data_IF_570618198207
#
_entry.id   IF_570618198207
#
_cell.length_a   1.000
_cell.length_b   1.000
_cell.length_c   1.000
_cell.angle_alpha   90.00
_cell.angle_beta   90.00
_cell.angle_gamma   90.00
#
_symmetry.space_group_name_H-M   'P 1'
#
loop_
_entity.id
_entity.type
_entity.pdbx_description
1 polymer ?
#
# COMPACT_ATOMS: atom_id res chain seq x y z
N UNK A 1 -28.78 17.42 14.78
CA UNK A 1 -30.16 16.87 15.09
C UNK A 1 -30.60 16.79 13.48
N UNK A 2 -29.86 16.15 12.52
CA UNK A 2 -30.43 16.15 11.13
C UNK A 2 -30.06 14.62 10.64
N UNK A 3 -29.40 13.83 11.63
CA UNK A 3 -28.70 12.35 10.86
C UNK A 3 -30.46 11.19 11.60
N UNK A 4 -31.54 11.51 11.97
CA UNK A 4 -32.35 10.85 12.82
C UNK A 4 -33.58 10.55 11.75
N UNK A 5 -33.66 12.11 10.87
CA UNK A 5 -34.86 12.25 9.71
C UNK A 5 -34.56 11.21 8.37
N UNK A 6 -33.43 11.49 8.03
CA UNK A 6 -33.48 10.53 7.05
C UNK A 6 -32.90 9.07 6.76
N UNK A 7 -33.10 8.40 7.77
CA UNK A 7 -33.59 6.85 8.07
C UNK A 7 -34.42 6.76 8.25
N UNK A 8 -35.28 7.24 9.13
CA UNK A 8 -36.57 7.40 9.22
C UNK A 8 -37.56 7.43 7.59
N UNK A 9 -36.87 8.56 6.77
CA UNK A 9 -37.83 8.98 5.64
C UNK A 9 -37.24 7.58 4.61
N UNK A 10 -36.08 7.14 5.02
CA UNK A 10 -35.72 5.68 3.86
C UNK A 10 -36.26 4.83 4.27
N UNK A 11 -36.93 3.96 5.56
CA UNK A 11 -38.05 3.11 6.07
C UNK A 11 -39.22 3.34 5.80
N UNK A 12 -40.05 4.76 5.40
CA UNK A 12 -41.23 5.21 5.49
C UNK A 12 -41.19 5.18 3.62
N UNK A 13 -39.93 5.12 3.05
CA UNK A 13 -40.00 5.44 1.30
C UNK A 13 -40.01 3.50 0.80
N UNK A 14 -39.28 2.65 1.54
CA UNK A 14 -39.42 1.22 2.15
C UNK A 14 -40.82 0.58 1.85
N UNK A 15 -41.21 1.19 3.19
CA UNK A 15 -42.92 0.25 3.46
C UNK A 15 -43.67 0.85 2.34
N UNK A 16 -43.96 2.17 2.06
CA UNK A 16 -44.55 2.48 0.92
C UNK A 16 -44.31 1.93 -0.72
N UNK A 17 -43.37 1.56 -1.06
CA UNK A 17 -42.85 1.10 -1.97
C UNK A 17 -43.35 -0.32 -1.75
N UNK A 18 -43.04 -1.13 -1.08
CA UNK A 18 -43.28 -2.33 -0.44
C UNK A 18 -44.81 -2.88 -0.50
N UNK A 19 -45.27 -1.52 -0.08
CA UNK A 19 -47.08 -1.64 -0.04
C UNK A 19 -47.62 -1.49 -1.35
N UNK A 20 -47.55 -0.78 -2.41
CA UNK A 20 -47.28 -0.20 -3.70
C UNK A 20 -47.60 -1.49 -4.65
N UNK A 21 -46.20 -2.29 -4.16
CA UNK A 21 -45.66 -3.73 -4.63
C UNK A 21 -46.57 -4.87 -4.47
N UNK A 22 -47.25 -5.24 -2.71
CA UNK A 22 -48.76 -5.35 -2.37
C UNK A 22 -49.71 -5.69 -3.24
N UNK A 23 -50.46 -4.46 -3.57
CA UNK A 23 -51.54 -3.80 -4.30
C UNK A 23 -51.35 -3.86 -5.76
N UNK A 24 -50.02 -4.36 -6.46
CA UNK A 24 -49.82 -4.37 -7.55
C UNK A 24 -50.86 -5.71 -8.36
N UNK A 25 -52.22 -5.59 -8.69
CA UNK A 25 -53.24 -6.42 -8.83
C UNK A 25 -52.47 -6.75 -10.00
N UNK A 26 -51.75 -6.00 -11.09
CA UNK A 26 -51.11 -6.98 -11.89
C UNK A 26 -50.09 -7.86 -12.36
N UNK A 27 -50.00 -9.20 -11.96
CA UNK A 27 -49.11 -9.59 -11.21
C UNK A 27 -48.27 -10.44 -11.82
N UNK A 28 -47.50 -9.54 -12.82
CA UNK A 28 -46.76 -9.88 -13.85
C UNK A 28 -45.59 -8.64 -13.30
N UNK A 29 -45.81 -7.67 -13.18
CA UNK A 29 -44.87 -6.72 -12.73
C UNK A 29 -44.25 -7.02 -11.41
N UNK A 30 -44.89 -7.50 -9.96
CA UNK A 30 -44.32 -7.70 -9.13
C UNK A 30 -43.19 -9.06 -9.12
N UNK A 31 -43.80 -10.28 -10.07
CA UNK A 31 -43.15 -11.12 -10.64
C UNK A 31 -41.82 -11.02 -11.32
N UNK A 32 -41.51 -10.47 -12.32
CA UNK A 32 -40.77 -9.80 -12.84
C UNK A 32 -39.67 -8.96 -11.86
N UNK A 33 -40.10 -8.18 -11.09
CA UNK A 33 -39.36 -7.56 -10.25
C UNK A 33 -38.91 -8.58 -9.24
N UNK A 34 -39.42 -9.13 -8.46
CA UNK A 34 -38.82 -10.41 -7.78
C UNK A 34 -37.67 -11.19 -7.95
N UNK A 35 -38.09 -11.13 -9.38
CA UNK A 35 -36.89 -12.19 -10.09
C UNK A 35 -35.59 -11.53 -10.53
N UNK A 36 -35.68 -10.42 -10.83
CA UNK A 36 -34.91 -9.54 -11.46
C UNK A 36 -34.06 -8.76 -9.96
N UNK A 37 -34.91 -8.67 -8.92
CA UNK A 37 -34.31 -7.98 -7.76
C UNK A 37 -32.66 -8.57 -6.73
N UNK A 38 -32.66 -10.00 -7.05
CA UNK A 38 -31.30 -10.38 -6.95
C UNK A 38 -30.19 -10.22 -7.62
N UNK A 39 -30.56 -10.30 -8.47
CA UNK A 39 -29.56 -9.61 -10.26
C UNK A 39 -28.68 -8.30 -10.09
N UNK A 40 -29.87 -7.31 -9.23
CA UNK A 40 -29.28 -6.08 -9.10
C UNK A 40 -28.89 -5.73 -8.15
N UNK A 41 -29.14 -6.34 -6.98
CA UNK A 41 -28.97 -6.41 -5.83
C UNK A 41 -27.13 -7.24 -5.22
N UNK A 42 -27.45 -8.01 -6.67
CA UNK A 42 -25.83 -8.88 -6.80
C UNK A 42 -24.64 -7.95 -7.29
N UNK A 43 -25.47 -7.21 -8.38
CA UNK A 43 -24.57 -6.75 -9.27
C UNK A 43 -24.07 -4.98 -8.27
N UNK A 44 -25.13 -4.13 -7.67
CA UNK A 44 -24.73 -3.62 -7.05
C UNK A 44 -23.54 -3.48 -5.56
N UNK A 45 -23.91 -4.94 -4.56
CA UNK A 45 -23.27 -5.18 -3.77
C UNK A 45 -21.78 -5.67 -4.38
N UNK A 46 -21.99 -6.80 -5.43
CA UNK A 46 -20.35 -7.06 -6.05
C UNK A 46 -20.08 -5.60 -6.47
N UNK A 47 -20.44 -4.31 -7.31
CA UNK A 47 -20.02 -3.69 -7.57
C UNK A 47 -19.04 -2.88 -6.63
N UNK A 48 -19.39 -2.78 -5.40
CA UNK A 48 -18.93 -2.35 -3.98
C UNK A 48 -18.26 -3.31 -3.32
N UNK A 49 -18.09 -4.36 -3.55
CA UNK A 49 -17.03 -5.14 -3.17
C UNK A 49 -15.78 -5.20 -4.22
N UNK A 50 -15.59 -5.14 -5.53
CA UNK A 50 -14.76 -4.50 -6.26
C UNK A 50 -14.23 -3.27 -5.68
N UNK A 51 -14.58 -2.56 -6.12
CA UNK A 51 -14.40 -1.16 -5.12
C UNK A 51 -14.18 -1.15 -4.33
N UNK A 52 -13.92 -1.81 -2.77
CA UNK A 52 -13.34 -1.60 -1.96
C UNK A 52 -12.23 -2.41 -1.86
N UNK A 53 -12.15 -4.08 -2.54
CA UNK A 53 -10.93 -4.84 -3.01
C UNK A 53 -9.90 -3.70 -3.29
N UNK A 54 -10.37 -3.21 -4.82
CA UNK A 54 -9.21 -2.14 -5.49
C UNK A 54 -8.78 -1.06 -4.93
N UNK A 55 -9.61 -0.43 -3.96
CA UNK A 55 -9.37 0.86 -3.38
C UNK A 55 -8.05 0.13 -1.70
N UNK A 56 -8.30 -1.21 -1.23
CA UNK A 56 -6.91 -1.69 -0.58
C UNK A 56 -5.90 -1.94 -1.43
N UNK A 57 -6.21 -2.63 -2.64
CA UNK A 57 -5.17 -2.95 -3.73
C UNK A 57 -3.84 -1.84 -3.46
N UNK A 58 -4.89 -0.70 -3.75
CA UNK A 58 -4.05 0.60 -4.30
C UNK A 58 -3.37 1.37 -3.13
N UNK A 59 -3.92 1.02 -1.75
CA UNK A 59 -3.36 1.44 -0.76
C UNK A 59 -2.14 0.98 -0.32
N UNK A 60 -2.41 -0.32 -0.13
CA UNK A 60 -1.53 -1.77 -0.02
C UNK A 60 -0.17 -1.38 -0.68
N UNK A 61 -0.37 -1.09 -2.28
CA UNK A 61 0.38 -0.92 -3.45
C UNK A 61 1.39 0.22 -2.13
N UNK A 62 0.78 1.69 -2.70
CA UNK A 62 1.25 2.87 -1.87
C UNK A 62 2.64 2.47 -0.64
N UNK A 63 1.78 2.21 0.35
CA UNK A 63 2.40 1.41 1.31
C UNK A 63 3.55 -0.07 1.26
N UNK A 64 3.65 -0.59 0.33
CA UNK A 64 4.48 -0.82 -0.41
C UNK A 64 5.61 -0.60 -0.99
N UNK A 65 5.34 0.31 -2.12
CA UNK A 65 6.50 0.72 -2.54
C UNK A 65 7.16 1.72 -1.75
N UNK A 66 6.39 2.59 -0.70
CA UNK A 66 7.07 3.66 0.51
C UNK A 66 7.97 2.32 1.05
N UNK A 67 7.58 1.39 1.70
CA UNK A 67 8.39 0.02 2.25
C UNK A 67 9.62 -0.31 1.87
N UNK A 68 9.21 -0.64 0.54
CA UNK A 68 10.62 -1.60 -0.62
C UNK A 68 11.92 -0.37 -0.84
N UNK A 69 11.58 1.00 -0.85
CA UNK A 69 12.16 2.75 -1.16
C UNK A 69 12.89 2.47 0.34
N UNK A 70 12.34 2.17 1.93
CA UNK A 70 12.89 2.61 2.78
C UNK A 70 13.82 1.45 2.85
N UNK A 71 13.39 0.03 2.63
CA UNK A 71 14.54 -0.90 2.92
C UNK A 71 15.84 -0.90 1.21
N UNK A 72 15.31 -0.43 0.44
CA UNK A 72 16.48 0.00 -0.44
C UNK A 72 17.37 0.89 0.09
N UNK A 73 17.00 1.92 0.60
CA UNK A 73 17.91 2.97 1.32
C UNK A 73 18.57 2.55 2.85
N UNK A 74 17.90 1.57 3.24
CA UNK A 74 19.36 0.75 4.24
C UNK A 74 20.27 0.38 3.57
N UNK A 75 21.21 0.56 4.77
CA UNK A 75 22.68 0.09 4.21
C UNK A 75 22.54 -1.38 4.40
N UNK A 76 21.74 -2.47 4.87
CA UNK A 76 21.20 -3.82 4.94
C UNK A 76 21.32 -4.58 3.25
N UNK A 77 22.33 -6.14 3.24
CA UNK A 77 22.11 -6.81 2.55
C UNK A 77 21.96 -8.05 2.52
N UNK A 78 21.15 -8.40 3.85
CA UNK A 78 20.97 -9.93 3.97
C UNK A 78 19.40 -9.40 4.11
N UNK A 79 18.51 -10.55 3.57
CA UNK A 79 17.08 -10.48 3.23
C UNK A 79 16.06 -9.97 4.44
N UNK A 80 16.92 -11.00 5.84
CA UNK A 80 16.11 -10.76 7.13
C UNK A 80 16.13 -9.26 7.61
N UNK A 81 17.21 -8.86 7.32
CA UNK A 81 17.26 -7.60 7.97
C UNK A 81 16.62 -6.38 6.88
N UNK A 82 16.74 -7.04 5.75
CA UNK A 82 15.41 -5.90 4.42
C UNK A 82 14.31 -5.72 5.25
N UNK A 83 13.89 -7.46 5.48
CA UNK A 83 12.32 -7.85 5.38
C UNK A 83 12.12 -6.62 7.24
N UNK A 84 12.93 -6.38 8.12
CA UNK A 84 13.06 -6.04 9.72
C UNK A 84 12.75 -4.69 8.93
N UNK A 85 13.52 -3.84 8.61
CA UNK A 85 13.04 -2.72 7.99
C UNK A 85 11.90 -2.25 7.30
N UNK A 86 11.67 -3.21 5.83
CA UNK A 86 10.64 -2.66 5.24
C UNK A 86 9.32 -3.43 5.73
N UNK A 87 9.29 -4.48 6.45
CA UNK A 87 7.99 -4.78 8.01
C UNK A 87 7.54 -3.50 8.47
N UNK A 88 8.43 -2.83 9.22
CA UNK A 88 8.28 -1.74 9.95
C UNK A 88 7.84 -0.53 9.02
N UNK A 89 7.93 0.10 8.21
CA UNK A 89 7.99 0.67 7.28
C UNK A 89 7.16 0.44 6.77
N UNK A 90 6.15 -0.65 6.17
CA UNK A 90 5.10 -1.17 5.96
C UNK A 90 3.98 -1.07 6.86
N UNK A 91 4.23 -1.58 8.17
CA UNK A 91 3.25 -1.55 8.99
C UNK A 91 2.84 -0.04 9.35
N UNK A 92 3.87 1.20 9.52
CA UNK A 92 3.86 2.19 9.99
C UNK A 92 2.90 3.32 8.80
N UNK A 93 2.96 2.64 7.50
CA UNK A 93 2.05 3.07 6.24
C UNK A 93 0.41 2.64 6.56
N UNK A 94 0.58 1.32 6.96
CA UNK A 94 -0.21 0.71 6.77
C UNK A 94 -1.51 0.97 8.33
N UNK A 95 -1.27 2.00 9.21
CA UNK A 95 -1.75 2.72 10.17
C UNK A 95 -2.84 3.42 9.64
N UNK A 96 -2.58 4.22 9.00
CA UNK A 96 -3.70 4.75 8.41
C UNK A 96 -4.86 3.92 7.27
N UNK A 97 -4.85 2.99 7.04
CA UNK A 97 -5.57 1.73 7.02
C UNK A 97 -6.44 0.42 7.77
N UNK A 98 -6.95 1.01 8.88
CA UNK A 98 -7.26 -0.28 9.76
C UNK A 98 -8.17 -1.22 9.62
N UNK A 99 -8.74 -1.35 8.68
CA UNK A 99 -9.25 -2.38 7.88
C UNK A 99 -8.84 -3.30 7.19
N UNK A 100 -7.65 -3.28 7.10
CA UNK A 100 -6.23 -4.08 6.52
C UNK A 100 -5.52 -4.94 7.38
N UNK A 101 -6.27 -6.23 7.50
CA UNK A 101 -5.39 -6.95 8.24
C UNK A 101 -4.35 -7.77 7.24
N UNK A 102 -2.78 -7.01 7.57
CA UNK A 102 -2.31 -7.24 7.43
C UNK A 102 -1.61 -9.17 7.63
N UNK A 103 -1.29 -9.22 6.40
CA UNK A 103 -0.19 -11.09 6.73
C UNK A 103 1.03 -11.12 6.74
N UNK A 104 1.87 -10.78 7.83
CA UNK A 104 2.93 -10.63 8.27
C UNK A 104 3.84 -11.96 7.79
N UNK A 105 3.75 -12.94 8.02
CA UNK A 105 3.94 -14.57 7.20
C UNK A 105 3.83 -14.42 6.05
N UNK A 106 3.63 -13.24 4.88
CA UNK A 106 3.46 -13.49 3.64
C UNK A 106 3.93 -12.03 3.00
N UNK A 107 4.58 -11.50 3.80
CA UNK A 107 5.58 -10.32 3.91
C UNK A 107 7.06 -10.64 3.68
N UNK A 108 7.26 -10.65 2.13
CA UNK A 108 8.64 -10.76 1.93
C UNK A 108 9.46 -9.86 1.15
N UNK A 109 10.66 -9.25 1.82
CA UNK A 109 11.96 -8.34 1.01
C UNK A 109 13.44 -9.05 0.59
N UNK A 110 13.02 -9.41 -0.69
CA UNK A 110 14.44 -9.60 -1.29
C UNK A 110 15.29 -8.70 -1.61
N UNK A 111 16.38 -9.05 -1.45
CA UNK A 111 17.46 -7.88 -2.81
C UNK A 111 18.16 -9.19 -4.06
N UNK A 112 17.59 -8.83 -4.87
CA UNK A 112 18.56 -9.68 -6.03
C UNK A 112 19.77 -9.39 -6.49
N UNK A 113 20.42 -9.97 -7.28
CA UNK A 113 21.86 -10.04 -7.71
C UNK A 113 21.97 -8.43 -8.40
N UNK A 114 20.65 -8.39 -9.35
CA UNK A 114 20.73 -6.72 -10.09
C UNK A 114 20.55 -5.48 -8.89
N UNK A 115 20.87 -5.70 -7.68
CA UNK A 115 20.78 -4.53 -6.86
C UNK A 115 19.09 -4.16 -6.89
N UNK A 116 18.25 -5.27 -6.70
CA UNK A 116 16.72 -4.52 -6.64
C UNK A 116 16.32 -5.39 -5.66
N UNK A 117 15.53 -4.27 -4.86
CA UNK A 117 14.82 -4.81 -3.67
C UNK A 117 13.44 -4.96 -4.31
N UNK A 118 12.99 -6.54 -4.20
CA UNK A 118 11.51 -6.86 -4.69
C UNK A 118 10.94 -7.61 -3.52
N UNK A 119 9.60 -6.50 -3.43
CA UNK A 119 8.89 -6.67 -2.23
C UNK A 119 7.67 -7.17 -2.41
N UNK A 120 6.94 -8.08 -1.82
CA UNK A 120 5.61 -8.86 -1.83
C UNK A 120 4.80 -8.68 -0.65
N UNK A 121 3.65 -8.31 -0.60
CA UNK A 121 3.11 -8.42 0.39
C UNK A 121 1.40 -8.84 -0.07
N UNK A 122 0.87 -9.42 1.25
CA UNK A 122 -0.65 -9.79 1.07
C UNK A 122 -1.51 -9.45 2.13
N UNK A 123 -2.85 -9.34 1.62
CA UNK A 123 -3.83 -8.62 2.68
C UNK A 123 -5.05 -9.33 2.66
N UNK A 124 -6.09 -9.34 3.83
CA UNK A 124 -6.73 -10.09 3.19
C UNK A 124 -7.91 -8.75 3.38
N UNK A 125 -9.24 -8.85 2.27
CA UNK A 125 -9.43 -7.69 2.30
C UNK A 125 -11.03 -8.60 2.58
N UNK A 126 -12.11 -7.68 3.89
CA UNK A 126 -13.75 -8.14 4.27
C UNK A 126 -14.57 -7.62 3.29
N UNK A 127 -14.88 -8.72 2.26
CA UNK A 127 -16.41 -8.45 1.40
C UNK A 127 -17.55 -8.71 1.67
N UNK A 128 -18.52 -8.05 1.32
CA UNK A 128 -20.12 -8.15 1.76
C UNK A 128 -20.58 -9.30 0.68
N UNK A 129 -20.57 -9.68 -0.23
CA UNK A 129 -21.08 -10.61 -1.56
C UNK A 129 -20.13 -11.44 -2.14
N UNK A 130 -19.11 -10.83 -2.11
CA UNK A 130 -17.79 -11.70 -3.33
C UNK A 130 -17.89 -13.41 -2.15
N UNK A 131 -18.22 -13.66 -1.34
CA UNK A 131 -18.14 -14.79 -0.97
C UNK A 131 -19.34 -15.70 -1.06
N UNK A 132 -20.03 -14.85 -1.89
CA UNK A 132 -21.85 -15.64 -2.11
C UNK A 132 -21.34 -16.47 -3.39
N UNK A 133 -21.01 -15.90 -4.63
CA UNK A 133 -20.78 -16.65 -5.79
C UNK A 133 -19.44 -16.56 -6.96
N UNK A 134 -18.06 -16.73 -5.99
CA UNK A 134 -16.82 -16.87 -6.54
C UNK A 134 -16.48 -17.67 -6.63
N UNK A 135 -16.29 -19.00 -7.41
CA UNK A 135 -15.68 -20.13 -7.03
C UNK A 135 -14.55 -19.90 -8.33
N UNK A 136 -13.21 -20.40 -8.27
CA UNK A 136 -12.60 -21.18 -7.21
C UNK A 136 -12.25 -20.29 -5.66
N UNK A 137 -11.92 -19.44 -5.37
CA UNK A 137 -11.80 -18.68 -4.32
C UNK A 137 -12.59 -18.81 -3.19
N UNK A 138 -13.69 -17.93 -3.24
CA UNK A 138 -14.84 -18.78 -1.86
C UNK A 138 -15.32 -19.65 -1.59
N UNK A 139 -14.76 -20.37 -0.88
CA UNK A 139 -15.02 -21.32 0.45
C UNK A 139 -16.16 -20.52 0.73
N UNK A 140 -17.20 -21.04 0.81
CA UNK A 140 -18.66 -20.72 1.76
C UNK A 140 -18.31 -20.46 2.77
N UNK A 141 -18.51 -19.19 3.44
CA UNK A 141 -18.36 -18.81 4.81
C UNK A 141 -16.72 -18.39 5.32
N UNK A 142 -15.62 -18.12 4.18
CA UNK A 142 -14.53 -17.18 4.45
C UNK A 142 -14.59 -15.87 3.80
N UNK A 143 -14.73 -15.09 5.20
CA UNK A 143 -15.01 -13.73 4.52
C UNK A 143 -13.88 -12.77 4.10
N UNK A 144 -12.65 -13.24 3.42
CA UNK A 144 -11.73 -12.62 3.34
C UNK A 144 -11.18 -13.08 1.93
N UNK A 145 -11.03 -12.04 0.45
CA UNK A 145 -10.18 -11.84 -0.45
C UNK A 145 -9.28 -11.84 -0.42
N UNK A 146 -7.55 -12.05 -0.51
CA UNK A 146 -6.31 -11.99 -0.69
C UNK A 146 -6.22 -11.14 -1.77
N UNK A 147 -5.87 -10.32 -1.38
CA UNK A 147 -5.24 -8.80 -2.26
C UNK A 147 -3.76 -9.11 -2.23
N UNK A 148 -3.16 -8.85 -3.32
CA UNK A 148 -1.45 -8.97 -3.57
C UNK A 148 -1.05 -7.65 -4.00
N UNK A 149 0.13 -7.41 -3.26
CA UNK A 149 0.84 -6.46 -4.23
C UNK A 149 2.26 -6.59 -4.29
N UNK A 150 3.08 -5.86 -5.05
CA UNK A 150 4.36 -6.48 -5.74
C UNK A 150 5.48 -4.88 -5.95
N UNK A 151 6.25 -4.88 -5.60
CA UNK A 151 6.72 -3.60 -5.74
C UNK A 151 8.44 -3.46 -5.87
N UNK A 152 8.87 -3.49 -7.01
CA UNK A 152 10.68 -3.18 -7.10
C UNK A 152 11.14 -1.77 -7.40
N UNK A 153 12.24 -2.07 -6.20
CA UNK A 153 12.86 -0.48 -6.10
C UNK A 153 14.47 -0.95 -6.57
N UNK A 154 14.90 -0.11 -7.74
CA UNK A 154 16.58 -0.37 -8.09
C UNK A 154 17.21 0.31 -6.82
N UNK A 155 18.09 -0.17 -5.73
CA UNK A 155 18.95 0.32 -5.33
C UNK A 155 20.22 1.12 -6.52
N UNK A 156 20.12 1.97 -6.86
CA UNK A 156 20.61 2.63 -7.65
C UNK A 156 21.92 2.97 -6.70
N UNK A 157 23.10 2.78 -6.78
CA UNK A 157 24.41 2.11 -5.60
C UNK A 157 25.11 2.99 -7.24
N UNK A 158 25.73 4.38 -7.75
CA UNK A 158 26.13 4.95 -8.70
C UNK A 158 27.58 5.11 -8.05
N UNK A 159 28.32 4.72 -8.83
CA UNK A 159 29.71 5.00 -8.44
C UNK A 159 29.29 7.00 -8.80
N UNK A 160 30.19 7.21 -7.55
CA UNK A 160 30.21 8.82 -7.81
C UNK A 160 31.07 9.23 -7.66
N UNK A 161 31.63 10.29 -8.60
CA UNK A 161 32.98 10.56 -8.94
C UNK A 161 32.60 12.43 -7.93
N UNK A 162 33.43 12.71 -7.27
CA UNK A 162 33.12 14.25 -6.50
C UNK A 162 34.33 14.60 -6.77
N UNK A 163 34.51 15.70 -7.17
CA UNK A 163 35.39 16.86 -7.09
C UNK A 163 35.30 17.74 -6.39
N UNK A 164 36.10 18.24 -5.28
CA UNK A 164 35.95 19.30 -4.19
C UNK A 164 36.78 20.62 -4.51
N UNK A 165 36.38 21.77 -5.43
CA UNK A 165 37.12 22.90 -5.60
C UNK A 165 37.04 24.14 -4.04
N UNK A 166 38.13 24.10 -3.50
CA UNK A 166 37.59 24.98 -2.27
C UNK A 166 38.95 26.05 -2.33
N UNK A 167 38.37 27.46 -1.63
CA UNK A 167 38.57 28.33 -1.93
C UNK A 167 39.81 28.90 -0.54
N UNK A 168 40.88 28.84 -0.96
CA UNK A 168 41.92 29.22 0.13
C UNK A 168 42.04 30.64 0.28
N UNK A 169 41.78 31.67 -0.72
CA UNK A 169 42.18 32.96 -0.37
C UNK A 169 42.27 33.64 0.83
N UNK A 170 43.13 34.81 1.18
CA UNK A 170 43.44 35.35 3.03
C UNK A 170 41.83 35.57 3.60
N UNK A 171 40.88 35.88 2.82
CA UNK A 171 39.70 35.84 3.65
C UNK A 171 38.79 34.69 3.85
N UNK A 172 39.67 33.33 3.76
CA UNK A 172 39.20 32.65 4.88
C UNK A 172 40.05 32.24 5.99
N UNK A 173 41.07 33.05 6.19
CA UNK A 173 41.90 32.94 7.30
C UNK A 173 40.99 32.57 9.03
N UNK A 174 41.64 31.86 9.60
CA UNK A 174 41.37 31.94 10.69
C UNK A 174 40.56 30.72 10.70
N UNK A 175 38.96 31.11 11.76
CA UNK A 175 38.27 29.83 11.69
C UNK A 175 37.52 29.41 10.40
N UNK A 176 37.22 30.34 9.28
CA UNK A 176 36.73 29.84 8.09
C UNK A 176 37.27 28.81 7.36
N UNK A 177 39.15 28.87 7.28
CA UNK A 177 39.41 27.81 6.92
C UNK A 177 39.55 26.26 7.67
N UNK A 178 39.73 26.46 9.16
CA UNK A 178 39.33 25.18 9.64
C UNK A 178 38.11 24.84 9.85
N UNK A 179 36.96 25.44 10.13
CA UNK A 179 36.00 24.91 9.45
C UNK A 179 35.60 24.54 8.19
N UNK A 180 35.93 24.72 6.89
CA UNK A 180 36.10 23.94 6.06
C UNK A 180 36.66 23.00 5.54
N UNK A 181 38.04 22.78 6.43
CA UNK A 181 38.57 21.18 6.67
C UNK A 181 37.70 20.58 7.13
N UNK A 182 37.39 21.09 8.35
CA UNK A 182 36.37 19.91 9.22
C UNK A 182 34.89 19.59 8.20
N UNK A 183 34.32 20.20 8.16
CA UNK A 183 33.04 20.23 6.53
C UNK A 183 33.51 19.13 5.14
N UNK A 184 35.30 19.57 4.98
CA UNK A 184 35.38 18.86 3.82
C UNK A 184 36.06 17.07 4.16
N UNK A 185 36.18 16.77 5.38
CA UNK A 185 36.17 15.80 5.49
C UNK A 185 35.19 14.62 6.37
N UNK A 186 34.24 15.72 6.83
CA UNK A 186 33.06 15.44 6.94
C UNK A 186 32.46 14.72 5.83
N UNK A 187 32.11 15.71 4.69
CA UNK A 187 31.47 15.52 3.42
C UNK A 187 32.23 13.77 3.22
N UNK A 188 33.48 13.66 3.09
CA UNK A 188 34.24 12.56 2.54
C UNK A 188 34.02 10.60 3.53
N UNK A 189 34.00 11.50 4.97
CA UNK A 189 32.97 10.39 5.61
C UNK A 189 31.67 9.91 5.60
N UNK A 190 31.03 11.00 5.03
CA UNK A 190 29.25 10.77 4.60
C UNK A 190 29.12 9.57 3.07
N UNK A 191 30.53 10.59 2.28
CA UNK A 191 30.19 9.90 0.70
C UNK A 191 31.10 8.68 0.58
N UNK A 192 32.35 8.02 1.59
CA UNK A 192 32.99 6.97 1.62
C UNK A 192 32.48 6.28 2.06
N UNK A 193 32.18 5.17 1.63
CA UNK A 193 31.80 3.53 2.54
C UNK A 193 32.80 2.64 2.96
N UNK A 194 33.08 1.95 4.04
CA UNK A 194 33.78 1.31 4.72
C UNK A 194 33.84 0.18 3.30
N UNK A 195 32.79 -0.29 3.01
CA UNK A 195 32.40 -1.42 1.83
C UNK A 195 32.37 -1.01 0.25
N UNK A 196 34.11 -1.42 -0.14
CA UNK A 196 34.09 -0.68 -1.45
C UNK A 196 33.69 -1.58 -2.56
N UNK A 197 32.65 -2.32 -2.39
CA UNK A 197 32.41 -3.71 -3.46
C UNK A 197 31.32 -3.91 -3.60
N UNK A 198 30.59 -3.71 -4.75
CA UNK A 198 31.36 -3.43 -6.58
C UNK A 198 31.98 -2.07 -6.83
N UNK A 199 31.32 -1.12 -5.67
CA UNK A 199 31.62 0.22 -6.32
C UNK A 199 32.52 0.83 -5.64
N UNK A 200 33.81 1.55 -5.68
CA UNK A 200 34.81 2.20 -5.38
C UNK A 200 34.86 3.65 -5.68
N UNK A 201 35.87 4.09 -4.34
CA UNK A 201 36.07 5.64 -4.19
C UNK A 201 37.64 5.82 -5.12
N UNK A 202 37.81 6.79 -5.89
CA UNK A 202 39.34 6.79 -6.54
C UNK A 202 39.58 8.90 -5.95
#
# INVERSE_FOLDING_TARGET
>A
MGLRNGIAELGGRMTRFSRRLRDAQRGNVAMIFALALPGLVLMTLGGVDLHRASTVQVNLQDALDAAALAAARSSYTTDADLTTVGLTALKANLQAYPDITLRTDQTTFHLNDDQVVVANSKVDVKTIVANIFLPPYGKFMDDKLPVGAHSEVNRSSKNLEVALVLDITGSMSGNRITSLKSAANDLVDMVVQDLQTPYYSK
#
